data_IF_322331205957
#
_entry.id   IF_322331205957
#
_cell.length_a   1.000
_cell.length_b   1.000
_cell.length_c   1.000
_cell.angle_alpha   90.00
_cell.angle_beta   90.00
_cell.angle_gamma   90.00
#
_symmetry.space_group_name_H-M   'P 1'
#
loop_
_entity.id
_entity.type
_entity.pdbx_description
1 polymer ?
#
# COMPACT_ATOMS: atom_id res chain seq x y z
N UNK A 1 -16.79 13.37 3.62
CA UNK A 1 -16.14 14.35 3.57
C UNK A 1 -14.65 14.26 2.71
N UNK A 2 -14.87 15.01 1.78
CA UNK A 2 -13.65 14.66 0.52
C UNK A 2 -12.72 15.98 1.05
N UNK A 3 -12.04 15.74 2.36
CA UNK A 3 -11.25 17.14 2.48
C UNK A 3 -9.68 16.30 1.68
N UNK A 4 -8.93 17.37 1.14
CA UNK A 4 -7.97 17.36 0.22
C UNK A 4 -6.86 16.53 0.75
N UNK A 5 -6.35 15.32 -0.25
CA UNK A 5 -5.36 14.92 0.18
C UNK A 5 -4.14 15.54 0.20
N UNK A 6 -3.69 15.88 1.70
CA UNK A 6 -2.46 16.29 1.74
C UNK A 6 -1.44 16.05 0.70
N UNK A 7 -0.78 16.54 -0.14
CA UNK A 7 0.48 15.83 -0.93
C UNK A 7 2.00 15.97 0.14
N UNK A 8 1.97 16.62 0.78
CA UNK A 8 3.19 17.41 1.81
C UNK A 8 3.36 16.29 2.79
N UNK A 9 2.08 16.09 3.03
CA UNK A 9 2.26 14.99 4.32
C UNK A 9 1.98 13.71 4.04
N UNK A 10 1.78 13.20 2.72
CA UNK A 10 1.74 12.09 1.99
C UNK A 10 3.33 11.33 1.42
N UNK A 11 3.67 12.25 1.14
CA UNK A 11 5.57 12.69 0.96
C UNK A 11 6.19 12.84 1.73
N UNK A 12 6.33 13.24 3.48
CA UNK A 12 7.03 13.19 4.39
C UNK A 12 6.54 12.04 4.71
N UNK A 13 5.27 11.33 5.09
CA UNK A 13 4.79 9.78 5.08
C UNK A 13 6.02 8.78 4.51
N UNK A 14 5.82 8.68 3.18
CA UNK A 14 6.59 8.06 2.70
C UNK A 14 8.58 8.48 2.72
N UNK A 15 9.12 9.10 2.91
CA UNK A 15 10.56 9.70 3.28
C UNK A 15 10.52 9.29 4.49
N UNK A 16 9.62 9.14 5.80
CA UNK A 16 10.31 9.06 6.64
C UNK A 16 10.30 9.78 7.84
N UNK A 17 10.19 11.22 7.60
CA UNK A 17 10.74 13.13 7.70
C UNK A 17 8.97 13.59 8.44
N UNK A 18 8.27 12.82 8.63
CA UNK A 18 7.39 13.36 9.68
C UNK A 18 7.36 13.23 11.23
N UNK A 19 7.38 14.20 11.83
CA UNK A 19 7.11 14.08 13.05
C UNK A 19 6.15 13.18 13.72
N UNK A 20 6.20 12.82 15.19
CA UNK A 20 4.97 11.76 15.53
C UNK A 20 3.77 12.41 15.08
N UNK A 21 3.52 13.61 15.87
CA UNK A 21 2.18 14.33 15.86
C UNK A 21 1.61 14.10 13.91
N UNK A 22 2.21 14.83 13.20
CA UNK A 22 1.82 14.67 12.22
C UNK A 22 2.08 13.27 11.33
N UNK A 23 2.61 12.17 11.36
CA UNK A 23 1.98 10.82 11.54
C UNK A 23 0.96 10.22 11.85
N UNK A 24 0.29 10.64 13.07
CA UNK A 24 -0.66 9.94 13.53
C UNK A 24 -1.98 10.56 12.78
N UNK A 25 -1.65 11.96 13.11
CA UNK A 25 -2.96 12.90 12.26
C UNK A 25 -2.74 12.32 10.69
N UNK A 26 -1.80 12.10 9.75
CA UNK A 26 -1.76 11.74 8.98
C UNK A 26 -2.77 10.40 8.87
N UNK A 27 -2.15 9.31 9.48
CA UNK A 27 -2.60 8.17 9.80
C UNK A 27 -4.27 8.00 9.81
N UNK A 28 -4.65 8.74 10.77
CA UNK A 28 -6.10 9.06 11.05
C UNK A 28 -6.96 9.39 9.37
N UNK A 29 -6.65 10.32 8.78
CA UNK A 29 -6.89 10.52 7.43
C UNK A 29 -6.66 9.39 6.18
N UNK A 30 -5.42 8.62 6.36
CA UNK A 30 -5.60 7.10 5.70
C UNK A 30 -6.94 6.26 6.06
N UNK A 31 -7.32 6.09 6.98
CA UNK A 31 -7.77 4.83 7.58
C UNK A 31 -9.80 5.25 7.04
N UNK A 32 -9.67 6.85 6.57
CA UNK A 32 -10.73 7.78 5.56
C UNK A 32 -11.10 7.72 4.57
N UNK A 33 -9.27 7.57 3.68
CA UNK A 33 -8.90 8.28 2.24
C UNK A 33 -8.23 6.86 1.72
N UNK A 34 -9.67 6.28 0.77
CA UNK A 34 -8.91 5.27 0.14
C UNK A 34 -7.86 5.44 -0.65
N UNK A 35 -7.70 7.07 -1.33
CA UNK A 35 -6.78 7.85 -2.17
C UNK A 35 -5.38 7.42 -1.52
N UNK A 36 -5.47 7.88 -0.86
CA UNK A 36 -4.13 8.00 0.34
C UNK A 36 -3.12 6.53 0.67
N UNK A 37 -4.45 5.54 1.29
CA UNK A 37 -4.23 4.24 1.24
C UNK A 37 -3.22 3.89 0.17
N UNK A 38 -4.03 3.72 -1.21
CA UNK A 38 -3.15 3.29 -2.64
C UNK A 38 -2.40 3.99 -2.99
N UNK A 39 -2.29 5.42 -2.50
CA UNK A 39 -0.81 6.18 -2.92
C UNK A 39 0.38 5.77 -2.35
N UNK A 40 0.31 5.09 -0.73
CA UNK A 40 1.39 4.34 0.35
C UNK A 40 1.62 2.81 -0.22
N UNK A 41 0.34 2.16 -1.01
CA UNK A 41 0.13 0.69 -0.97
C UNK A 41 1.52 0.77 -2.24
N UNK A 42 0.95 1.22 -3.29
CA UNK A 42 1.74 1.69 -4.54
C UNK A 42 3.02 2.04 -4.35
N UNK A 43 3.45 3.07 -3.71
CA UNK A 43 4.92 3.09 -3.00
C UNK A 43 5.55 2.25 -2.57
N UNK A 44 5.15 1.53 -1.61
CA UNK A 44 6.19 0.67 -1.08
C UNK A 44 6.02 -0.42 -2.12
N UNK A 45 5.32 -0.71 -3.17
CA UNK A 45 5.08 -1.68 -3.95
C UNK A 45 6.32 -1.54 -5.12
N UNK A 46 6.10 -0.14 -5.41
CA UNK A 46 7.57 0.25 -6.34
C UNK A 46 8.83 -0.10 -5.63
N UNK A 47 8.75 0.24 -4.33
CA UNK A 47 10.39 -0.14 -3.48
C UNK A 47 10.61 -1.64 -3.61
N UNK A 48 9.68 -2.47 -3.33
CA UNK A 48 10.08 -3.97 -3.79
C UNK A 48 9.04 -4.31 -4.94
N UNK A 49 9.71 -4.76 -6.30
CA UNK A 49 9.10 -4.74 -7.53
C UNK A 49 8.87 -6.43 -7.31
N UNK A 50 10.48 -7.04 -6.49
CA UNK A 50 10.30 -8.58 -7.00
C UNK A 50 9.48 -8.98 -5.95
N UNK A 51 8.66 -8.60 -4.74
CA UNK A 51 7.99 -9.09 -3.81
C UNK A 51 6.28 -8.96 -4.52
N UNK A 52 5.98 -8.15 -5.75
CA UNK A 52 4.85 -7.80 -6.10
C UNK A 52 4.84 -8.06 -7.55
N UNK A 53 5.78 -8.76 -8.26
CA UNK A 53 5.76 -9.47 -9.41
C UNK A 53 4.56 -9.86 -9.83
N UNK A 54 3.91 -9.78 -10.72
CA UNK A 54 2.48 -10.81 -10.80
C UNK A 54 3.53 -11.86 -11.80
N UNK A 55 3.12 -12.88 -11.54
CA UNK A 55 3.73 -14.43 -12.15
C UNK A 55 2.67 -14.17 -13.49
N UNK A 56 3.39 -13.76 -14.17
CA UNK A 56 2.77 -13.72 -16.04
C UNK A 56 4.11 -14.63 -16.40
N UNK A 57 3.67 -15.87 -15.92
CA UNK A 57 4.05 -17.07 -16.71
C UNK A 57 3.12 -16.61 -18.46
N UNK A 58 3.32 -16.38 -18.90
CA UNK A 58 2.77 -16.50 -20.23
C UNK A 58 3.54 -17.84 -20.64
N UNK A 59 2.91 -18.81 -20.73
CA UNK A 59 3.39 -20.36 -20.53
C UNK A 59 2.48 -21.25 -20.25
N UNK A 60 1.31 -21.37 -20.97
CA UNK A 60 0.43 -22.64 -21.56
C UNK A 60 -0.31 -23.37 -20.48
N UNK A 61 -1.28 -23.55 -20.35
CA UNK A 61 -2.37 -24.11 -19.75
C UNK A 61 -2.69 -24.41 -18.72
N UNK A 62 -3.76 -23.65 -17.78
CA UNK A 62 -4.42 -25.06 -16.56
C UNK A 62 -4.13 -25.95 -15.61
N UNK A 63 -4.20 -25.01 -14.59
CA UNK A 63 -5.27 -25.81 -13.13
C UNK A 63 -5.61 -24.51 -12.70
N UNK A 64 -7.13 -24.85 -12.97
CA UNK A 64 -7.89 -23.54 -11.81
C UNK A 64 -7.93 -24.90 -10.56
N UNK A 65 -7.60 -24.22 -9.31
CA UNK A 65 -8.19 -24.79 -8.23
C UNK A 65 -6.98 -24.07 -6.69
N UNK A 66 -7.54 -23.23 -6.15
CA UNK A 66 -6.89 -23.49 -4.40
C UNK A 66 -5.97 -21.88 -4.41
N UNK A 67 -5.72 -21.02 -4.58
CA UNK A 67 -5.12 -20.20 -3.03
C UNK A 67 -5.85 -18.85 -2.66
N UNK A 68 -6.84 -19.32 -1.98
CA UNK A 68 -7.39 -18.65 -1.42
C UNK A 68 -6.45 -18.41 0.42
N UNK A 69 -6.44 -17.22 0.32
CA UNK A 69 -5.84 -17.00 2.02
C UNK A 69 -4.36 -17.69 2.57
N UNK A 70 -3.50 -16.77 2.38
CA UNK A 70 -2.57 -16.44 3.25
C UNK A 70 -2.72 -15.08 4.01
N UNK A 71 -3.44 -14.83 4.89
CA UNK A 71 -3.82 -13.68 5.80
C UNK A 71 -2.33 -13.52 6.63
N UNK A 72 -1.57 -12.65 6.47
CA UNK A 72 -0.47 -12.32 7.13
C UNK A 72 -0.08 -12.97 8.82
N UNK A 73 -0.13 -13.72 9.32
CA UNK A 73 0.15 -13.74 11.15
C UNK A 73 1.87 -13.44 11.15
N UNK A 74 1.39 -11.89 12.08
CA UNK A 74 2.68 -11.69 12.54
C UNK A 74 3.26 -12.22 13.52
N UNK A 75 4.13 -12.78 13.99
CA UNK A 75 5.03 -13.62 14.57
C UNK A 75 5.47 -12.18 15.65
#
# INVERSE_FOLDING_TARGET
MSEQCNRDLLLGYLSEDLDLEEQLEFLLHVDSCNRCRREIYDARKAQHPHFYKALTRKGKKRIAADMDDEIFEVA
#
